data_IF_293031660833
#
_entry.id   IF_293031660833
#
_cell.length_a   1.000
_cell.length_b   1.000
_cell.length_c   1.000
_cell.angle_alpha   90.00
_cell.angle_beta   90.00
_cell.angle_gamma   90.00
#
_symmetry.space_group_name_H-M   'P 1'
#
loop_
_entity.id
_entity.type
_entity.pdbx_description
1 polymer ?
#
# COMPACT_ATOMS: atom_id res chain seq x y z
N UNK A 1 -16.48 -32.69 -30.81
CA UNK A 1 -15.66 -31.90 -30.11
C UNK A 1 -16.84 -30.58 -29.73
N UNK A 2 -17.25 -30.24 -28.22
CA UNK A 2 -18.03 -29.30 -28.33
C UNK A 2 -17.56 -28.11 -28.93
N UNK A 3 -18.30 -27.20 -29.22
CA UNK A 3 -17.60 -25.76 -29.26
C UNK A 3 -16.99 -25.08 -28.19
N UNK A 4 -15.92 -24.46 -28.37
CA UNK A 4 -15.41 -24.13 -27.54
C UNK A 4 -15.76 -22.85 -26.94
N UNK A 5 -15.93 -22.32 -25.54
CA UNK A 5 -16.60 -21.42 -24.91
C UNK A 5 -15.60 -20.58 -25.12
N UNK A 6 -16.19 -18.80 -25.44
CA UNK A 6 -15.53 -18.06 -25.53
C UNK A 6 -16.48 -16.83 -24.60
N UNK A 7 -15.55 -16.40 -23.73
CA UNK A 7 -15.84 -15.51 -22.84
C UNK A 7 -15.68 -13.71 -23.08
N UNK A 8 -16.66 -13.52 -23.40
CA UNK A 8 -15.67 -11.82 -23.77
C UNK A 8 -15.77 -10.30 -22.82
N UNK A 9 -14.69 -10.08 -23.42
CA UNK A 9 -14.41 -8.80 -21.92
C UNK A 9 -14.09 -7.32 -22.77
N UNK A 10 -14.45 -6.33 -21.76
CA UNK A 10 -14.13 -5.08 -22.43
C UNK A 10 -13.07 -4.61 -22.07
N UNK A 11 -11.91 -3.86 -21.65
CA UNK A 11 -10.97 -3.10 -21.09
C UNK A 11 -11.19 -1.74 -21.35
N UNK A 12 -10.96 -0.92 -19.77
CA UNK A 12 -11.20 0.12 -19.96
C UNK A 12 -9.90 0.78 -19.31
N UNK A 13 -9.77 1.51 -20.82
CA UNK A 13 -8.19 2.17 -20.90
C UNK A 13 -7.21 1.01 -21.51
N UNK A 14 -6.22 1.84 -22.12
CA UNK A 14 -5.25 0.88 -22.46
C UNK A 14 -3.47 2.01 -22.22
N UNK A 15 -3.39 2.59 -20.95
CA UNK A 15 -2.28 2.73 -20.43
C UNK A 15 -1.20 1.86 -20.85
N UNK A 16 -0.29 2.06 -19.30
CA UNK A 16 0.89 1.27 -19.29
C UNK A 16 0.05 -0.06 -19.58
N UNK A 17 -0.38 -0.13 -17.69
CA UNK A 17 -1.42 -1.30 -17.33
C UNK A 17 -2.25 -2.41 -18.33
N UNK A 18 -3.21 -1.24 -19.03
CA UNK A 18 -3.94 -1.84 -20.10
C UNK A 18 -2.99 -2.43 -21.21
N UNK A 19 -2.27 -2.30 -21.66
CA UNK A 19 -1.33 -2.55 -22.62
C UNK A 19 -0.78 -3.43 -22.41
N UNK A 20 -0.05 -3.97 -21.26
CA UNK A 20 0.43 -5.02 -20.73
C UNK A 20 -0.83 -6.16 -20.54
N UNK A 21 -2.17 -5.72 -19.92
CA UNK A 21 -2.99 -6.80 -20.09
C UNK A 21 -3.63 -7.19 -21.36
N UNK A 22 -3.69 -6.30 -22.24
CA UNK A 22 -3.78 -6.58 -23.74
C UNK A 22 -2.92 -7.80 -24.24
N UNK A 23 -1.29 -7.29 -24.33
CA UNK A 23 -0.46 -8.09 -24.28
C UNK A 23 -0.60 -9.37 -23.95
N UNK A 24 -0.72 -9.60 -23.10
CA UNK A 24 -1.08 -11.22 -22.46
C UNK A 24 -2.05 -11.64 -22.37
N UNK A 25 -3.25 -11.18 -22.49
CA UNK A 25 -4.77 -12.13 -23.47
C UNK A 25 -3.85 -12.73 -24.62
N UNK A 26 -3.24 -12.04 -25.33
CA UNK A 26 -2.82 -12.83 -26.60
C UNK A 26 -1.97 -13.48 -26.73
N UNK A 27 -0.88 -13.24 -25.90
CA UNK A 27 0.95 -14.04 -25.81
C UNK A 27 0.33 -15.59 -24.98
N UNK A 28 -0.68 -15.59 -23.89
CA UNK A 28 -0.97 -16.64 -22.84
C UNK A 28 -1.80 -16.87 -23.35
N UNK A 29 -2.89 -17.43 -24.78
CA UNK A 29 -4.14 -17.47 -24.95
C UNK A 29 -4.29 -18.98 -24.90
N UNK A 30 -3.34 -20.08 -25.25
CA UNK A 30 -3.57 -21.18 -25.71
C UNK A 30 -3.23 -22.14 -24.01
N UNK A 31 -2.64 -20.81 -23.04
CA UNK A 31 -2.30 -21.67 -21.57
C UNK A 31 -3.68 -21.15 -20.41
N UNK A 32 -4.42 -20.22 -21.09
CA UNK A 32 -5.66 -19.51 -20.55
C UNK A 32 -6.59 -20.48 -20.82
N UNK A 33 -6.68 -20.89 -22.03
CA UNK A 33 -7.79 -21.89 -22.46
C UNK A 33 -7.86 -23.19 -22.10
N UNK A 34 -6.27 -23.40 -21.72
CA UNK A 34 -5.97 -24.67 -21.29
C UNK A 34 -6.18 -25.05 -19.88
N UNK A 35 -6.33 -23.82 -19.04
CA UNK A 35 -6.14 -23.29 -17.50
C UNK A 35 -7.94 -23.17 -16.95
N UNK A 36 -8.54 -22.93 -18.17
CA UNK A 36 -10.13 -22.39 -18.27
C UNK A 36 -11.18 -22.99 -19.08
N UNK A 37 -10.63 -24.05 -19.59
CA UNK A 37 -11.76 -24.55 -20.60
C UNK A 37 -12.53 -23.54 -21.57
N UNK A 38 -11.90 -21.98 -21.43
CA UNK A 38 -12.62 -21.15 -22.35
C UNK A 38 -11.74 -20.17 -23.17
N UNK A 39 -12.30 -19.44 -24.24
CA UNK A 39 -10.86 -18.43 -25.16
C UNK A 39 -11.60 -17.08 -24.12
N UNK A 40 -10.63 -16.75 -23.91
CA UNK A 40 -10.73 -15.07 -23.66
C UNK A 40 -10.68 -14.08 -25.02
N UNK A 41 -11.82 -13.23 -25.34
CA UNK A 41 -11.46 -12.45 -25.99
C UNK A 41 -12.08 -10.59 -25.17
N UNK A 42 -10.83 -10.19 -26.14
CA UNK A 42 -11.49 -8.56 -25.53
C UNK A 42 -11.79 -7.53 -26.91
N UNK A 43 -13.11 -7.97 -27.01
CA UNK A 43 -14.25 -6.74 -27.65
C UNK A 43 -13.90 -5.32 -28.12
N UNK A 44 -13.83 -4.58 -26.71
CA UNK A 44 -13.99 -3.51 -27.04
C UNK A 44 -12.76 -3.02 -25.74
N UNK A 45 -12.49 -1.87 -26.48
CA UNK A 45 -11.33 -0.93 -25.77
C UNK A 45 -11.69 0.31 -25.50
N UNK A 46 -12.30 0.69 -24.01
CA UNK A 46 -12.58 2.08 -24.08
C UNK A 46 -11.31 3.06 -23.83
N UNK A 47 -11.57 4.39 -24.61
CA UNK A 47 -10.21 5.05 -24.68
C UNK A 47 -11.23 6.67 -24.76
N UNK A 48 -10.54 7.33 -24.64
CA UNK A 48 -10.71 8.74 -24.27
C UNK A 48 -10.94 9.55 -25.79
N UNK A 49 -10.18 9.26 -26.45
CA UNK A 49 -9.75 9.48 -28.02
C UNK A 49 -9.61 8.34 -28.87
N UNK A 50 -10.75 7.89 -29.69
CA UNK A 50 -10.37 6.24 -30.21
C UNK A 50 -9.89 6.82 -31.53
N UNK A 51 -9.55 7.78 -32.36
CA UNK A 51 -8.73 7.83 -33.78
C UNK A 51 -7.63 8.00 -33.14
N UNK A 52 -7.03 8.24 -32.02
CA UNK A 52 -5.43 7.92 -31.58
C UNK A 52 -4.92 6.75 -31.96
N UNK A 53 -3.93 6.36 -32.89
CA UNK A 53 -3.40 5.37 -33.15
C UNK A 53 -2.97 4.70 -32.06
N UNK A 54 -2.85 3.46 -31.79
CA UNK A 54 -2.44 2.37 -30.34
C UNK A 54 -1.44 1.06 -31.08
N UNK A 55 -0.19 1.45 -30.64
CA UNK A 55 1.18 0.11 -31.54
C UNK A 55 0.30 -1.36 -30.96
N UNK A 56 -0.14 -1.80 -31.78
CA UNK A 56 -0.34 -3.39 -31.59
C UNK A 56 -1.50 -3.57 -31.19
N UNK A 57 -2.48 -2.25 -31.17
CA UNK A 57 -3.80 -3.15 -31.45
C UNK A 57 -4.37 -2.23 -32.15
N UNK A 58 -5.58 -3.32 -32.57
CA UNK A 58 -6.72 -3.08 -33.80
C UNK A 58 -7.63 -1.90 -33.59
N UNK A 59 -7.82 -0.92 -34.46
CA UNK A 59 -8.19 -0.25 -34.45
C UNK A 59 -9.95 -0.04 -34.08
N UNK A 60 -10.62 -1.06 -34.75
CA UNK A 60 -11.51 -1.70 -34.66
C UNK A 60 -12.20 -2.20 -33.10
N UNK A 61 -11.67 -2.37 -31.83
CA UNK A 61 -11.51 -2.49 -30.69
C UNK A 61 -11.69 -0.81 -30.04
N UNK A 62 -11.28 0.04 -30.50
CA UNK A 62 -11.01 0.87 -29.64
C UNK A 62 -12.21 1.57 -30.30
N UNK A 63 -12.96 2.41 -28.58
CA UNK A 63 -14.53 3.42 -28.67
C UNK A 63 -14.49 3.93 -27.66
N UNK A 64 -14.57 5.16 -27.56
CA UNK A 64 -15.02 6.12 -26.87
C UNK A 64 -16.62 5.99 -26.25
N UNK A 65 -17.36 5.59 -26.73
CA UNK A 65 -18.78 5.55 -26.32
C UNK A 65 -19.03 4.25 -24.89
N UNK A 66 -19.07 4.32 -23.57
CA UNK A 66 -19.15 3.61 -22.71
C UNK A 66 -20.84 2.56 -22.83
N UNK A 67 -21.41 3.51 -23.83
CA UNK A 67 -22.93 2.82 -23.81
C UNK A 67 -22.80 1.48 -24.84
N UNK A 68 -21.76 1.41 -25.34
CA UNK A 68 -20.96 0.11 -26.85
C UNK A 68 -21.24 -0.78 -25.84
N UNK A 69 -20.18 -0.85 -24.83
CA UNK A 69 -20.02 -1.83 -23.27
C UNK A 69 -21.13 -2.23 -22.60
N UNK A 70 -21.37 -1.27 -21.70
CA UNK A 70 -22.66 -1.87 -20.88
C UNK A 70 -23.79 -2.48 -21.45
N UNK A 71 -24.31 -1.94 -22.34
CA UNK A 71 -25.28 -2.42 -23.51
C UNK A 71 -24.83 -3.89 -24.70
N UNK A 72 -23.87 -3.93 -24.36
CA UNK A 72 -23.24 -5.18 -24.91
C UNK A 72 -23.80 -6.60 -24.58
N UNK A 73 -24.48 -7.39 -24.52
CA UNK A 73 -24.92 -8.64 -23.54
C UNK A 73 -24.02 -9.36 -23.66
N UNK A 74 -23.44 -9.57 -25.16
CA UNK A 74 -22.45 -10.77 -24.75
C UNK A 74 -21.15 -10.53 -23.70
N UNK A 75 -20.63 -9.08 -23.63
CA UNK A 75 -19.39 -8.74 -22.63
C UNK A 75 -20.04 -9.61 -21.27
N UNK A 76 -19.13 -10.11 -20.73
CA UNK A 76 -19.44 -10.61 -19.30
C UNK A 76 -18.63 -10.15 -18.32
N UNK A 77 -17.19 -9.94 -18.68
CA UNK A 77 -16.22 -9.25 -17.78
C UNK A 77 -16.05 -7.73 -18.74
N UNK A 78 -15.30 -6.74 -17.44
CA UNK A 78 -15.15 -5.61 -17.58
C UNK A 78 -13.63 -5.55 -16.48
N UNK A 79 -12.52 -5.04 -17.24
CA UNK A 79 -11.21 -4.72 -16.89
C UNK A 79 -11.08 -3.37 -16.67
N UNK A 80 -11.12 -2.75 -15.27
CA UNK A 80 -10.87 -1.95 -15.54
C UNK A 80 -9.53 -1.21 -14.91
N UNK A 81 -8.72 -0.56 -15.48
CA UNK A 81 -7.35 0.10 -15.55
C UNK A 81 -7.30 1.77 -15.79
N UNK A 82 -8.04 2.40 -15.91
CA UNK A 82 -7.81 3.52 -16.05
C UNK A 82 -7.60 4.73 -15.17
N UNK A 83 -7.96 4.12 -13.82
CA UNK A 83 -7.72 5.09 -12.81
C UNK A 83 -8.92 6.37 -12.43
N UNK A 84 -8.45 7.09 -11.12
CA UNK A 84 -9.05 8.29 -10.87
C UNK A 84 -10.61 7.38 -10.30
N UNK A 85 -11.76 8.30 -9.87
CA UNK A 85 -12.66 7.97 -9.16
C UNK A 85 -14.23 7.80 -10.01
N UNK A 86 -13.98 9.58 -10.69
CA UNK A 86 -15.19 9.47 -12.03
C UNK A 86 -14.75 9.56 -13.45
N UNK A 87 -15.14 8.98 -14.24
CA UNK A 87 -16.61 8.00 -14.32
C UNK A 87 -16.51 6.85 -13.86
N UNK A 88 -14.93 5.92 -13.49
CA UNK A 88 -15.35 5.09 -13.09
C UNK A 88 -15.93 4.28 -12.31
N UNK A 89 -16.26 4.89 -11.18
CA UNK A 89 -17.05 4.79 -10.12
C UNK A 89 -18.68 4.26 -10.97
N UNK A 90 -19.32 5.17 -11.23
CA UNK A 90 -20.10 5.09 -12.22
C UNK A 90 -20.56 3.82 -13.30
N UNK A 91 -19.16 3.85 -14.04
CA UNK A 91 -19.35 2.94 -15.14
C UNK A 91 -19.23 1.59 -14.42
N UNK A 92 -18.61 0.80 -13.70
CA UNK A 92 -18.53 -0.02 -12.81
C UNK A 92 -20.03 -0.49 -12.08
N UNK A 93 -20.60 0.34 -11.28
CA UNK A 93 -21.74 0.02 -11.00
C UNK A 93 -22.90 -0.31 -11.86
N UNK A 94 -22.63 0.76 -12.85
CA UNK A 94 -23.65 0.13 -13.91
C UNK A 94 -22.94 -1.20 -14.76
N UNK A 95 -22.14 -1.74 -14.64
CA UNK A 95 -21.58 -2.83 -14.99
C UNK A 95 -22.18 -4.16 -14.47
N UNK A 96 -21.94 -3.85 -13.42
CA UNK A 96 -22.14 -4.68 -12.14
C UNK A 96 -24.06 -4.82 -12.43
N UNK A 97 -24.54 -4.06 -12.17
CA UNK A 97 -26.30 -3.82 -12.23
C UNK A 97 -26.46 -4.48 -13.82
N UNK A 98 -25.84 -4.47 -14.67
CA UNK A 98 -26.03 -5.12 -15.85
C UNK A 98 -25.29 -6.63 -15.71
N UNK A 99 -25.09 -6.85 -14.75
CA UNK A 99 -24.83 -8.58 -14.50
C UNK A 99 -23.58 -8.85 -14.70
N UNK A 100 -22.35 -7.66 -15.24
CA UNK A 100 -21.01 -8.28 -15.76
C UNK A 100 -19.78 -8.12 -14.41
N UNK A 101 -19.10 -9.09 -15.02
CA UNK A 101 -18.11 -9.41 -13.73
C UNK A 101 -17.05 -7.71 -13.59
N UNK A 102 -16.50 -7.92 -13.06
CA UNK A 102 -15.67 -6.22 -12.43
C UNK A 102 -13.87 -7.13 -12.45
N UNK A 103 -13.14 -6.74 -12.85
CA UNK A 103 -11.80 -6.78 -12.64
C UNK A 103 -10.91 -5.38 -12.92
N UNK A 104 -10.81 -4.59 -11.63
CA UNK A 104 -9.78 -3.48 -11.45
C UNK A 104 -8.72 -3.27 -11.16
N UNK A 105 -8.00 -2.35 -11.13
CA UNK A 105 -6.72 -2.08 -10.73
C UNK A 105 -6.83 -0.75 -9.84
N UNK A 106 -7.55 -0.46 -9.80
CA UNK A 106 -7.90 1.29 -9.45
C UNK A 106 -8.13 1.30 -7.54
N UNK A 107 -7.13 1.21 -6.74
CA UNK A 107 -6.92 1.76 -5.08
C UNK A 107 -7.51 2.96 -4.67
N UNK A 108 -7.68 4.07 -5.95
CA UNK A 108 -7.80 5.37 -5.01
C UNK A 108 -9.27 5.08 -4.98
N UNK A 109 -10.43 4.31 -6.10
CA UNK A 109 -11.45 4.25 -6.44
C UNK A 109 -12.42 3.23 -4.87
N UNK A 110 -11.53 2.06 -5.18
CA UNK A 110 -11.60 0.97 -3.94
C UNK A 110 -11.37 1.64 -2.59
N UNK A 111 -10.30 1.83 -2.44
CA UNK A 111 -9.76 2.99 -1.01
C UNK A 111 -11.20 3.82 -0.60
N UNK A 112 -12.12 4.54 -1.14
CA UNK A 112 -13.23 5.52 -0.85
C UNK A 112 -14.25 4.90 -1.12
N UNK A 113 -14.75 4.10 -2.45
CA UNK A 113 -15.72 4.36 -2.69
C UNK A 113 -16.06 2.09 -2.38
N UNK A 114 -15.34 1.45 -1.92
CA UNK A 114 -15.57 0.43 -1.57
C UNK A 114 -16.81 -0.40 -1.15
N UNK A 115 -17.40 0.31 -0.56
CA UNK A 115 -18.87 -0.10 -0.01
C UNK A 115 -19.47 -0.21 -0.83
N UNK A 116 -19.67 1.34 -2.00
CA UNK A 116 -20.32 1.02 -2.71
C UNK A 116 -20.29 0.14 -4.03
N UNK A 117 -19.47 0.15 -4.24
CA UNK A 117 -19.05 -0.63 -5.45
C UNK A 117 -19.59 -2.53 -5.00
N UNK A 118 -18.97 -2.78 -3.41
CA UNK A 118 -19.47 -4.21 -3.26
C UNK A 118 -20.98 -4.37 -3.32
N UNK A 119 -21.54 -3.43 -2.85
CA UNK A 119 -23.14 -3.22 -2.61
C UNK A 119 -24.05 -3.59 -3.90
N UNK A 120 -23.53 -2.50 -5.16
CA UNK A 120 -23.75 -3.06 -6.29
C UNK A 120 -23.49 -4.59 -6.93
N UNK A 121 -22.38 -5.11 -6.61
CA UNK A 121 -21.80 -6.13 -7.20
C UNK A 121 -23.04 -7.60 -6.14
N UNK A 122 -23.25 -7.41 -4.68
CA UNK A 122 -23.89 -8.31 -4.12
C UNK A 122 -25.46 -8.52 -4.99
N UNK A 123 -25.70 -6.93 -5.61
CA UNK A 123 -27.18 -6.90 -6.10
C UNK A 123 -27.50 -7.70 -7.28
N UNK A 124 -26.52 -8.23 -7.88
CA UNK A 124 -26.24 -8.94 -9.19
C UNK A 124 -25.58 -10.36 -8.79
N UNK A 125 -25.01 -10.56 -7.95
CA UNK A 125 -24.03 -11.70 -7.62
C UNK A 125 -23.02 -11.56 -8.33
N UNK A 126 -22.69 -10.45 -8.64
CA UNK A 126 -21.62 -10.51 -9.64
C UNK A 126 -19.95 -10.37 -8.50
N UNK A 127 -18.96 -10.98 -9.24
CA UNK A 127 -17.56 -10.71 -8.74
C UNK A 127 -17.01 -9.16 -8.60
N UNK A 128 -16.33 -8.95 -7.84
CA UNK A 128 -15.54 -7.95 -7.94
C UNK A 128 -14.00 -7.88 -7.37
N UNK A 129 -13.15 -8.40 -8.58
CA UNK A 129 -11.35 -8.72 -8.43
C UNK A 129 -11.00 -7.55 -8.17
N UNK A 130 -9.94 -7.40 -7.53
CA UNK A 130 -8.92 -6.44 -7.45
C UNK A 130 -7.42 -7.00 -6.54
N UNK A 131 -7.02 -7.70 -7.40
CA UNK A 131 -5.75 -8.34 -6.75
C UNK A 131 -5.02 -6.99 -7.15
N UNK A 132 -4.79 -6.37 -8.11
CA UNK A 132 -3.73 -5.57 -9.01
C UNK A 132 -3.68 -4.24 -8.11
N UNK A 133 -5.21 -3.94 -7.34
CA UNK A 133 -4.99 -2.53 -6.75
C UNK A 133 -3.95 -2.57 -5.56
N UNK A 134 -3.09 -3.25 -4.75
CA UNK A 134 -2.20 -3.58 -3.75
C UNK A 134 -1.35 -4.00 -3.83
N UNK A 135 0.25 -3.52 -3.95
CA UNK A 135 1.48 -4.40 -4.18
C UNK A 135 1.61 -4.61 -5.76
N UNK A 136 0.87 -4.42 -6.65
CA UNK A 136 1.21 -4.45 -8.10
C UNK A 136 1.15 -6.09 -8.16
N UNK A 137 2.16 -7.27 -8.37
CA UNK A 137 2.66 -8.59 -8.32
C UNK A 137 2.57 -9.30 -7.53
N UNK A 138 2.47 -8.60 -6.55
CA UNK A 138 2.62 -9.36 -5.14
C UNK A 138 0.72 -10.09 -4.83
N UNK A 139 1.03 -11.17 -4.72
CA UNK A 139 -0.72 -12.12 -4.48
C UNK A 139 -1.19 -11.40 -2.88
N UNK A 140 -1.62 -10.83 -2.58
CA UNK A 140 -1.86 -10.29 -1.26
C UNK A 140 -3.44 -10.59 -0.83
N UNK A 141 -3.88 -9.35 -1.77
CA UNK A 141 -5.30 -9.53 -1.74
C UNK A 141 -6.29 -10.87 -1.22
N UNK A 142 -5.82 -11.41 -2.70
CA UNK A 142 -6.76 -13.23 -2.72
C UNK A 142 -6.31 -14.29 -0.92
N UNK A 143 -4.87 -14.31 -0.75
CA UNK A 143 -4.32 -14.46 0.34
C UNK A 143 -5.15 -14.21 1.43
N UNK A 144 -5.24 -12.66 1.79
CA UNK A 144 -5.92 -11.83 3.05
C UNK A 144 -7.15 -12.79 2.86
N UNK A 145 -7.80 -12.72 1.14
CA UNK A 145 -9.54 -12.85 1.49
C UNK A 145 -10.18 -14.24 1.51
N UNK A 146 -9.07 -15.59 1.15
CA UNK A 146 -9.22 -16.75 0.97
C UNK A 146 -8.36 -17.66 1.45
N UNK A 147 -6.94 -17.90 1.70
CA UNK A 147 -5.78 -18.45 1.70
C UNK A 147 -5.94 -18.13 3.19
N UNK A 148 -5.97 -17.37 4.18
CA UNK A 148 -6.09 -16.82 5.22
C UNK A 148 -6.47 -16.93 6.30
N UNK A 149 -8.21 -17.00 5.77
CA UNK A 149 -9.62 -16.88 6.18
C UNK A 149 -9.39 -17.85 7.45
N UNK A 150 -8.93 -18.81 8.08
CA UNK A 150 -9.36 -19.87 9.16
C UNK A 150 -8.06 -19.45 10.01
N UNK A 151 -7.00 -18.60 9.99
CA UNK A 151 -6.58 -17.45 11.20
C UNK A 151 -7.08 -16.48 11.10
N UNK A 152 -6.82 -16.25 12.42
CA UNK A 152 -7.17 -14.85 13.06
C UNK A 152 -5.66 -13.75 13.18
N UNK A 153 -6.16 -12.82 11.95
CA UNK A 153 -4.93 -11.70 11.34
C UNK A 153 -4.76 -11.01 12.70
N UNK A 154 -3.60 -10.70 12.91
CA UNK A 154 -3.34 -9.81 14.41
C UNK A 154 -2.45 -8.57 13.94
N UNK A 155 -1.91 -8.61 13.17
CA UNK A 155 -0.81 -7.45 12.16
C UNK A 155 -0.91 -7.97 10.39
N UNK A 156 -0.58 -6.64 10.48
CA UNK A 156 -0.13 -6.89 8.66
C UNK A 156 0.64 -5.47 8.31
N UNK A 157 1.86 -5.53 8.29
CA UNK A 157 2.77 -5.06 8.02
C UNK A 157 3.06 -4.86 6.32
N UNK A 158 3.93 -3.71 6.11
CA UNK A 158 4.13 -3.55 4.80
C UNK A 158 5.31 -2.26 3.73
N UNK A 159 6.32 -2.72 2.92
CA UNK A 159 6.84 -1.75 2.16
C UNK A 159 5.56 -2.07 1.26
N UNK A 160 4.98 -0.97 0.59
CA UNK A 160 3.93 -0.97 -0.54
C UNK A 160 3.93 0.18 -1.12
N UNK A 161 5.06 0.57 -1.49
CA UNK A 161 5.53 1.84 -2.06
C UNK A 161 6.78 2.00 -2.52
N UNK A 162 7.12 1.45 -3.97
CA UNK A 162 8.46 1.50 -4.56
C UNK A 162 9.81 2.05 -4.31
N UNK A 163 8.78 3.63 -4.72
CA UNK A 163 9.47 4.85 -4.92
C UNK A 163 10.20 5.30 -3.71
N UNK A 164 9.91 4.64 -2.47
CA UNK A 164 10.00 5.24 -0.97
C UNK A 164 11.24 4.43 -0.48
N UNK A 165 10.25 3.18 -1.07
CA UNK A 165 12.03 1.99 -0.72
C UNK A 165 13.31 2.32 -1.53
N UNK A 166 13.23 2.58 -2.39
CA UNK A 166 14.45 2.95 -3.34
C UNK A 166 15.15 3.88 -2.67
N UNK A 167 14.14 5.26 -2.78
CA UNK A 167 15.26 6.75 -1.90
C UNK A 167 16.04 5.80 -0.81
N UNK A 168 15.25 5.37 0.09
CA UNK A 168 15.86 4.98 1.61
C UNK A 168 16.38 4.02 1.30
N UNK A 169 16.51 3.12 0.14
CA UNK A 169 17.69 2.00 0.28
C UNK A 169 18.96 2.72 -0.14
N UNK A 170 18.67 3.77 -1.34
CA UNK A 170 20.09 4.90 -1.87
C UNK A 170 20.41 5.55 -0.47
N UNK A 171 19.70 6.38 0.39
CA UNK A 171 20.48 6.91 1.35
C UNK A 171 20.85 5.41 2.03
N UNK A 172 20.76 4.60 2.62
CA UNK A 172 21.51 3.37 3.57
C UNK A 172 22.77 2.72 2.82
N UNK A 173 22.29 2.53 1.54
CA UNK A 173 23.43 1.54 1.04
C UNK A 173 25.10 2.92 0.34
N UNK A 174 24.46 3.90 -0.28
CA UNK A 174 25.36 4.78 -0.88
C UNK A 174 25.52 5.81 0.19
N UNK A 175 24.92 6.54 0.87
CA UNK A 175 25.15 7.54 1.60
C UNK A 175 24.87 8.14 1.16
N UNK A 176 23.45 8.41 0.41
CA UNK A 176 22.88 9.83 -0.51
C UNK A 176 22.17 10.60 0.51
N UNK A 177 22.20 11.83 0.14
CA UNK A 177 21.12 12.42 0.77
C UNK A 177 20.22 12.54 0.11
N UNK A 178 18.78 12.81 1.07
CA UNK A 178 17.65 12.48 0.47
C UNK A 178 17.06 13.31 -0.79
N UNK A 179 17.85 14.30 -1.37
CA UNK A 179 17.75 15.12 -2.35
C UNK A 179 18.19 14.35 -3.45
N UNK A 180 19.21 13.93 -3.73
CA UNK A 180 20.12 13.03 -4.84
C UNK A 180 19.50 11.43 -5.20
N UNK A 181 19.22 11.25 -3.72
CA UNK A 181 18.51 9.96 -4.17
C UNK A 181 16.85 9.69 -4.66
N UNK A 182 15.81 11.14 -4.41
CA UNK A 182 14.84 11.72 -4.89
C UNK A 182 14.87 11.69 -6.79
N UNK A 183 16.12 12.51 -6.68
CA UNK A 183 16.35 12.78 -8.39
C UNK A 183 16.69 11.41 -9.13
N UNK A 184 18.10 10.86 -8.55
CA UNK A 184 17.99 9.44 -9.18
C UNK A 184 16.72 8.92 -9.28
N UNK A 185 15.93 8.29 -8.30
CA UNK A 185 14.60 7.82 -8.60
C UNK A 185 13.83 8.56 -9.88
N UNK A 186 13.59 9.57 -10.03
CA UNK A 186 13.18 10.08 -10.99
C UNK A 186 13.88 10.22 -12.66
N UNK A 187 15.08 10.02 -12.50
CA UNK A 187 15.73 10.08 -13.51
C UNK A 187 15.57 8.41 -13.79
N UNK A 188 15.11 7.42 -13.18
CA UNK A 188 14.84 6.33 -13.64
C UNK A 188 13.87 5.68 -13.74
N UNK A 189 12.74 6.58 -13.47
CA UNK A 189 11.71 6.70 -13.48
C UNK A 189 10.85 5.91 -12.45
N UNK A 190 11.18 5.75 -11.80
CA UNK A 190 10.40 5.15 -10.21
C UNK A 190 9.70 6.20 -9.51
N UNK A 191 9.82 7.80 -9.90
CA UNK A 191 9.52 8.77 -9.19
C UNK A 191 8.97 9.46 -10.09
N UNK A 192 7.52 9.86 -10.26
CA UNK A 192 6.57 10.96 -11.24
C UNK A 192 7.44 12.56 -11.05
N UNK A 193 7.19 13.64 -12.23
CA UNK A 193 7.42 14.50 -11.78
C UNK A 193 6.94 15.40 -10.42
N UNK A 194 5.43 14.89 -10.21
CA UNK A 194 5.27 14.96 -8.53
C UNK A 194 5.09 13.65 -8.10
N UNK A 195 6.15 13.67 -7.09
CA UNK A 195 6.44 12.39 -5.99
C UNK A 195 5.73 12.00 -4.63
N UNK A 196 4.33 13.69 -4.49
CA UNK A 196 3.70 14.09 -3.28
C UNK A 196 3.03 12.65 -2.68
N UNK A 197 2.62 12.03 -3.76
CA UNK A 197 1.43 10.74 -3.22
C UNK A 197 2.20 9.76 -2.56
N UNK A 198 3.77 9.77 -3.20
CA UNK A 198 4.76 8.37 -3.03
C UNK A 198 5.29 9.27 -1.71
N UNK A 199 5.82 10.74 -1.62
CA UNK A 199 6.90 10.36 -0.44
C UNK A 199 6.23 10.99 1.15
N UNK A 200 4.94 11.43 0.78
CA UNK A 200 4.36 11.83 2.04
C UNK A 200 3.49 10.08 1.98
N UNK A 201 3.71 9.44 1.39
CA UNK A 201 3.07 7.71 2.19
C UNK A 201 1.54 8.14 1.82
N UNK A 202 0.98 8.75 0.89
CA UNK A 202 -0.73 8.64 0.68
C UNK A 202 -0.71 7.48 -0.08
N UNK A 203 0.15 6.86 -1.05
CA UNK A 203 -0.04 5.94 -2.07
C UNK A 203 0.28 4.43 -1.01
N UNK A 204 0.82 4.49 -0.08
CA UNK A 204 1.06 3.04 1.14
C UNK A 204 -0.71 3.41 1.83
N UNK A 205 -0.48 4.33 2.50
CA UNK A 205 -2.00 4.92 3.24
C UNK A 205 -3.12 4.18 2.45
N UNK A 206 -3.36 4.51 1.32
CA UNK A 206 -4.45 3.78 0.19
C UNK A 206 -4.77 2.30 -0.06
N UNK A 207 -3.02 2.03 0.03
CA UNK A 207 -3.00 0.34 0.24
C UNK A 207 -3.39 -0.43 0.99
N UNK A 208 -2.82 0.52 2.48
CA UNK A 208 -3.04 -0.14 3.70
C UNK A 208 -4.89 -0.32 4.15
N UNK A 209 -5.08 1.23 4.18
CA UNK A 209 -6.91 0.97 4.33
C UNK A 209 -7.42 0.20 3.65
N UNK A 210 -6.96 -0.49 2.49
CA UNK A 210 -7.50 -1.64 1.89
C UNK A 210 -7.17 -2.87 2.73
N UNK A 211 -5.73 -3.29 2.98
CA UNK A 211 -5.49 -4.13 3.19
C UNK A 211 -6.44 -4.66 4.66
N UNK A 212 -6.37 -3.08 5.73
CA UNK A 212 -6.71 -3.27 7.42
C UNK A 212 -8.25 -3.49 7.16
N UNK A 213 -8.83 -3.55 5.57
CA UNK A 213 -10.29 -3.70 5.44
C UNK A 213 -10.53 -5.14 5.58
N UNK A 214 -9.88 -5.74 4.57
CA UNK A 214 -9.78 -7.02 4.56
C UNK A 214 -9.13 -8.18 5.53
N UNK A 215 -7.82 -7.78 6.42
CA UNK A 215 -7.65 -8.76 7.36
C UNK A 215 -8.22 -8.58 8.66
N UNK A 216 -9.08 -7.25 9.06
CA UNK A 216 -10.10 -7.16 10.02
C UNK A 216 -11.39 -7.38 9.96
N UNK A 217 -11.87 -7.52 8.50
CA UNK A 217 -13.47 -7.58 8.31
C UNK A 217 -14.33 -6.55 9.01
N UNK A 218 -13.26 -5.52 8.36
CA UNK A 218 -14.21 -3.88 9.07
C UNK A 218 -13.82 -2.39 8.10
N UNK A 219 -14.65 -2.12 7.63
CA UNK A 219 -14.24 -1.12 7.12
C UNK A 219 -13.39 0.19 7.73
N UNK A 220 -11.76 0.57 6.61
CA UNK A 220 -11.37 1.28 6.92
C UNK A 220 -10.97 1.80 5.87
N UNK A 221 -11.01 3.42 5.95
CA UNK A 221 -11.49 4.50 4.46
C UNK A 221 -9.96 5.34 4.75
N UNK A 222 -9.33 5.59 4.13
CA UNK A 222 -7.74 5.96 3.78
C UNK A 222 -7.94 7.28 4.74
N UNK A 223 -9.12 8.00 5.05
CA UNK A 223 -9.22 9.14 5.81
C UNK A 223 -8.73 8.80 6.98
N UNK A 224 -9.18 7.82 7.63
CA UNK A 224 -8.79 7.14 8.99
C UNK A 224 -7.21 6.66 8.85
N UNK A 225 -6.63 6.61 7.96
CA UNK A 225 -5.04 6.01 8.02
C UNK A 225 -4.38 7.40 8.74
N UNK A 226 -3.67 7.16 9.48
CA UNK A 226 -2.11 8.24 9.94
C UNK A 226 -1.11 7.98 9.03
N UNK A 227 -0.45 9.02 8.60
CA UNK A 227 0.45 9.12 7.36
C UNK A 227 1.29 10.26 7.68
N UNK A 228 2.53 9.82 7.33
CA UNK A 228 3.64 10.45 7.93
C UNK A 228 5.08 10.22 6.42
N UNK A 229 5.33 10.47 6.14
CA UNK A 229 6.53 10.57 4.94
C UNK A 229 7.83 10.69 5.23
N UNK A 230 8.38 10.60 4.22
CA UNK A 230 10.03 10.03 3.99
C UNK A 230 10.94 11.22 4.28
N UNK A 231 9.78 12.80 3.94
CA UNK A 231 10.85 14.02 2.94
C UNK A 231 12.01 14.55 4.20
N UNK A 232 11.16 14.09 5.93
CA UNK A 232 12.32 14.58 6.77
C UNK A 232 13.46 13.72 7.30
N UNK A 233 13.71 12.37 6.70
CA UNK A 233 14.44 11.35 6.73
C UNK A 233 15.71 12.25 6.41
N UNK A 234 16.65 11.95 7.22
CA UNK A 234 17.91 12.53 6.96
C UNK A 234 19.34 11.62 6.54
N UNK A 235 20.55 11.81 6.17
CA UNK A 235 21.74 10.81 6.42
C UNK A 235 21.97 10.93 7.90
N UNK A 236 21.89 11.45 8.38
CA UNK A 236 22.36 11.38 10.09
C UNK A 236 21.45 10.24 10.43
N UNK A 237 20.28 10.45 10.04
CA UNK A 237 19.06 9.29 11.07
C UNK A 237 19.94 8.15 10.52
N UNK A 238 19.89 7.64 9.11
CA UNK A 238 20.69 6.35 8.73
C UNK A 238 21.90 5.85 9.32
N UNK A 239 22.30 6.85 9.38
CA UNK A 239 23.72 6.67 9.83
C UNK A 239 23.65 6.34 11.61
N UNK A 240 22.62 7.03 12.41
CA UNK A 240 22.48 6.41 13.64
C UNK A 240 21.62 4.86 13.72
N UNK A 241 20.69 4.89 12.81
CA UNK A 241 20.06 3.65 12.32
C UNK A 241 20.84 2.47 12.33
N UNK A 242 21.77 2.65 11.28
CA UNK A 242 22.62 1.71 11.15
C UNK A 242 23.68 1.10 12.43
N UNK A 243 23.86 2.36 13.29
CA UNK A 243 24.69 2.14 14.42
C UNK A 243 23.79 1.40 15.51
N UNK A 244 23.17 0.94 15.80
CA UNK A 244 22.09 0.65 16.61
C UNK A 244 21.36 -0.47 16.40
N UNK A 245 21.63 -0.72 14.93
CA UNK A 245 21.34 -2.01 14.59
C UNK A 245 20.12 -2.19 13.50
N UNK A 246 19.43 -1.17 13.45
CA UNK A 246 18.35 -0.25 12.51
C UNK A 246 18.53 -0.44 10.99
N UNK A 247 17.15 -0.46 10.22
CA UNK A 247 16.97 0.15 9.23
C UNK A 247 16.10 0.73 8.88
N UNK A 248 16.04 1.94 8.17
CA UNK A 248 14.40 2.76 8.22
C UNK A 248 13.92 2.79 6.75
N UNK A 249 12.85 1.87 6.73
CA UNK A 249 11.46 1.99 5.87
C UNK A 249 10.86 2.86 6.26
N UNK A 250 9.92 2.93 4.75
CA UNK A 250 8.63 3.56 5.49
C UNK A 250 7.46 2.14 4.99
N UNK A 251 7.17 2.00 6.62
CA UNK A 251 6.26 1.00 7.07
C UNK A 251 4.45 1.62 6.90
N UNK A 252 3.64 0.75 6.13
CA UNK A 252 2.57 0.79 6.76
C UNK A 252 2.11 -0.58 7.46
N UNK A 253 1.51 -0.18 8.87
CA UNK A 253 1.50 -1.21 9.43
C UNK A 253 -0.34 -1.04 10.22
N UNK A 254 -0.82 -2.17 10.16
CA UNK A 254 -1.87 -2.17 10.82
C UNK A 254 -2.09 -3.16 11.79
N UNK A 255 -2.79 -3.11 13.10
CA UNK A 255 -2.54 -4.27 14.10
C UNK A 255 -4.72 -4.05 14.57
N UNK A 256 -5.15 -5.54 14.99
CA UNK A 256 -5.99 -6.01 15.63
C UNK A 256 -5.86 -5.59 17.12
N UNK A 257 -6.27 -4.58 17.45
CA UNK A 257 -5.68 -4.52 19.53
C UNK A 257 -7.91 -4.81 19.60
N UNK A 258 -7.52 -5.11 21.38
CA UNK A 258 -8.96 -5.13 22.11
C UNK A 258 -9.89 -4.05 21.70
N UNK A 259 -9.23 -2.92 21.69
CA UNK A 259 -9.73 -2.18 21.51
C UNK A 259 -10.13 -1.03 20.28
N UNK A 260 -9.89 -1.90 19.31
CA UNK A 260 -10.08 -1.19 17.41
C UNK A 260 -8.81 -1.42 17.09
N UNK A 261 -8.99 -1.29 15.93
CA UNK A 261 -8.23 -0.89 14.72
C UNK A 261 -6.47 0.27 15.36
N UNK A 262 -5.67 -0.08 15.04
CA UNK A 262 -4.67 0.71 14.16
C UNK A 262 -3.84 0.47 12.91
N UNK A 263 -4.01 1.67 12.59
CA UNK A 263 -3.17 1.56 10.93
C UNK A 263 -2.84 2.98 10.55
N UNK A 264 -1.42 2.59 10.27
CA UNK A 264 -0.27 3.89 10.60
C UNK A 264 0.38 3.85 8.99
N UNK A 265 1.09 4.73 8.29
CA UNK A 265 2.52 4.78 7.38
C UNK A 265 3.11 5.86 7.80
N UNK A 266 4.61 5.53 8.24
CA UNK A 266 5.21 6.18 8.76
C UNK A 266 6.77 5.42 8.60
N UNK A 267 8.01 6.74 8.40
CA UNK A 267 9.04 5.93 8.55
C UNK A 267 9.03 5.39 10.07
N UNK A 268 10.06 3.81 10.05
CA UNK A 268 9.92 3.48 11.01
C UNK A 268 11.51 2.62 11.50
N UNK A 269 11.96 2.34 12.27
CA UNK A 269 13.30 1.76 12.35
C UNK A 269 12.85 0.49 12.96
N UNK A 270 13.21 -0.55 12.07
CA UNK A 270 13.16 -2.07 11.70
C UNK A 270 14.46 -2.89 12.67
N UNK A 271 14.50 -3.61 13.21
CA UNK A 271 15.86 -4.14 13.67
C UNK A 271 16.22 -4.65 12.30
N UNK A 272 17.72 -5.12 12.41
CA UNK A 272 18.22 -6.35 10.70
C UNK A 272 17.43 -7.10 10.55
N UNK A 273 17.38 -7.95 11.71
CA UNK A 273 16.58 -9.54 11.87
C UNK A 273 15.12 -9.37 11.36
N UNK A 274 14.44 -8.23 11.25
CA UNK A 274 13.09 -8.24 10.66
C UNK A 274 12.96 -8.53 9.25
N UNK A 275 12.12 -10.00 8.79
CA UNK A 275 12.61 -10.09 7.53
C UNK A 275 12.39 -8.54 6.00
N UNK A 276 11.22 -7.52 6.69
CA UNK A 276 11.15 -6.56 6.06
C UNK A 276 12.12 -5.53 5.90
N UNK A 277 13.40 -5.75 6.66
CA UNK A 277 14.62 -5.20 6.50
C UNK A 277 15.03 -5.29 5.30
N UNK A 278 15.25 -6.50 4.63
CA UNK A 278 16.03 -7.21 4.28
C UNK A 278 15.39 -6.68 2.48
N UNK A 279 14.47 -6.20 2.40
CA UNK A 279 13.60 -5.78 0.91
C UNK A 279 14.18 -4.59 0.64
N UNK A 280 15.11 -4.30 -0.93
CA UNK A 280 15.81 -3.28 -1.07
C UNK A 280 15.25 -2.76 -2.60
N UNK A 281 15.88 -1.89 -2.67
CA UNK A 281 15.40 -1.06 -4.09
C UNK A 281 13.66 -0.98 -4.15
N UNK A 282 13.39 -0.99 -5.51
CA UNK A 282 11.88 -0.26 -5.46
C UNK A 282 10.83 -1.93 -5.32
N UNK A 283 11.73 -3.00 -4.78
CA UNK A 283 10.99 -4.47 -4.26
C UNK A 283 9.68 -3.83 -3.08
N UNK A 284 8.50 -4.09 -3.42
CA UNK A 284 7.88 -4.59 -2.45
C UNK A 284 7.46 -5.49 -1.32
N UNK A 285 6.97 -5.98 -0.43
CA UNK A 285 6.81 -6.96 0.17
C UNK A 285 5.47 -6.35 1.93
N UNK A 286 5.06 -7.39 1.57
CA UNK A 286 3.95 -7.68 2.78
C UNK A 286 4.00 -8.42 3.70
N UNK A 287 4.22 -8.63 4.80
CA UNK A 287 3.85 -9.50 6.13
C UNK A 287 3.08 -9.08 7.13
N UNK A 288 2.59 -10.51 7.21
CA UNK A 288 1.21 -11.10 8.14
C UNK A 288 1.64 -12.15 9.05
N UNK A 289 0.99 -11.38 10.16
CA UNK A 289 1.07 -12.04 11.13
C UNK A 289 -0.36 -12.94 11.78
N UNK A 290 -0.55 -14.03 11.93
CA UNK A 290 -2.32 -14.56 12.56
C UNK A 290 -1.71 -15.55 13.44
N UNK A 291 -3.01 -16.04 14.88
CA UNK A 291 -2.85 -16.86 15.49
C UNK A 291 -2.62 -18.14 15.03
N UNK A 292 -2.76 -18.56 13.64
CA UNK A 292 -2.52 -19.75 13.78
C UNK A 292 -1.73 -20.35 12.42
N UNK A 293 -1.43 -18.88 11.62
CA UNK A 293 -0.70 -19.25 10.51
C UNK A 293 1.07 -18.61 10.97
N UNK A 294 1.31 -18.16 12.14
CA UNK A 294 2.27 -17.47 12.71
C UNK A 294 2.45 -16.32 11.47
N UNK A 295 3.95 -16.48 11.12
CA UNK A 295 3.93 -15.29 10.02
C UNK A 295 4.42 -15.69 8.46
N UNK A 296 3.36 -14.74 7.89
CA UNK A 296 3.97 -14.92 6.50
C UNK A 296 4.41 -13.93 5.80
N UNK A 297 5.35 -14.24 4.62
CA UNK A 297 5.45 -12.73 4.00
C UNK A 297 5.54 -13.51 2.66
N UNK A 298 5.05 -11.91 1.32
CA UNK A 298 4.74 -11.92 0.47
C UNK A 298 5.61 -10.77 -0.69
N UNK A 299 6.57 -11.17 -0.55
CA UNK A 299 7.44 -10.21 -1.85
C UNK A 299 7.22 -10.24 -3.15
N UNK A 300 7.79 -9.76 -4.09
CA UNK A 300 7.76 -8.83 -5.49
C UNK A 300 8.09 -7.27 -5.63
N UNK A 301 7.31 -7.32 -7.20
CA UNK A 301 7.57 -6.17 -7.87
C UNK A 301 6.08 -5.54 -7.31
N UNK A 302 6.11 -4.05 -7.07
CA UNK A 302 5.36 -3.62 -6.61
C UNK A 302 3.92 -3.10 -7.73
N UNK A 303 4.99 -2.14 -8.49
CA UNK A 303 4.34 -1.80 -9.74
C UNK A 303 5.54 -2.08 -11.12
N UNK A 304 4.93 -1.94 -12.15
CA UNK A 304 5.23 -1.86 -13.68
C UNK A 304 4.32 -2.38 -14.46
N UNK A 305 4.38 -2.00 -16.03
CA UNK A 305 3.42 -2.60 -17.04
C UNK A 305 3.12 -4.58 -16.74
N UNK A 306 4.29 -5.22 -16.60
CA UNK A 306 3.79 -6.77 -16.89
C UNK A 306 3.20 -7.08 -15.21
N UNK A 307 4.17 -7.06 -14.16
CA UNK A 307 3.83 -7.26 -13.49
C UNK A 307 2.48 -6.81 -12.86
N UNK A 308 1.73 -5.57 -13.18
CA UNK A 308 0.55 -5.34 -12.35
C UNK A 308 -1.04 -5.85 -13.65
N UNK A 309 -0.03 -6.04 -14.72
CA UNK A 309 -1.16 -6.73 -16.04
C UNK A 309 -0.75 -8.07 -15.61
N UNK A 310 -0.30 -8.96 -15.01
CA UNK A 310 -0.01 -10.14 -14.47
C UNK A 310 -1.01 -10.49 -13.57
N UNK A 311 -1.35 -9.80 -12.09
CA UNK A 311 -2.02 -9.48 -11.71
C UNK A 311 -3.59 -9.34 -12.49
N UNK A 312 -4.13 -8.70 -12.93
CA UNK A 312 -4.80 -8.09 -13.61
C UNK A 312 -5.58 -9.95 -14.04
N UNK A 313 -4.49 -10.36 -15.19
CA UNK A 313 -5.33 -11.39 -15.58
C UNK A 313 -5.46 -13.01 -14.79
N UNK A 314 -4.83 -12.96 -13.81
CA UNK A 314 -5.02 -13.84 -12.59
C UNK A 314 -6.44 -13.27 -12.58
N UNK A 315 -6.91 -12.09 -11.78
CA UNK A 315 -8.84 -12.36 -11.64
C UNK A 315 -9.09 -12.30 -12.98
N UNK A 316 -8.83 -11.72 -13.88
CA UNK A 316 -10.24 -12.34 -15.15
C UNK A 316 -9.77 -13.58 -15.09
N UNK A 317 -8.74 -14.43 -15.24
CA UNK A 317 -8.48 -16.33 -15.06
C UNK A 317 -9.81 -16.78 -14.18
N UNK A 318 -9.52 -15.92 -12.98
CA UNK A 318 -10.87 -16.30 -12.12
C UNK A 318 -12.28 -15.97 -12.18
N UNK A 319 -12.49 -14.77 -12.77
CA UNK A 319 -13.38 -14.43 -13.21
C UNK A 319 -14.21 -15.50 -14.55
N UNK A 320 -13.69 -15.71 -15.39
CA UNK A 320 -13.35 -16.63 -16.02
C UNK A 320 -14.35 -17.82 -15.76
N UNK A 321 -13.48 -18.81 -14.80
CA UNK A 321 -13.84 -20.35 -14.10
C UNK A 321 -15.28 -19.64 -13.01
N UNK A 322 -15.42 -18.59 -12.34
CA UNK A 322 -16.28 -18.56 -11.64
C UNK A 322 -17.94 -18.20 -12.60
N UNK A 323 -17.92 -17.83 -14.17
CA UNK A 323 -18.66 -17.89 -15.04
C UNK A 323 -19.15 -18.79 -15.53
N UNK A 324 -18.02 -19.56 -15.90
CA UNK A 324 -18.01 -21.18 -16.53
C UNK A 324 -19.07 -22.45 -15.11
N UNK A 325 -18.22 -22.04 -14.44
CA UNK A 325 -18.99 -22.83 -13.15
C UNK A 325 -20.20 -22.31 -12.33
N UNK A 326 -20.81 -21.37 -12.75
CA UNK A 326 -22.20 -20.51 -12.23
C UNK A 326 -21.57 -20.25 -10.49
N UNK A 327 -20.27 -19.38 -10.64
CA UNK A 327 -19.70 -19.40 -8.86
C UNK A 327 -19.84 -17.78 -9.06
N UNK A 328 -20.08 -17.07 -9.75
CA UNK A 328 -19.98 -15.55 -9.11
C UNK A 328 -20.76 -15.27 -7.76
N UNK A 329 -20.37 -14.19 -7.46
CA UNK A 329 -20.49 -13.28 -5.88
C UNK A 329 -20.94 -13.87 -4.90
N UNK A 330 -19.61 -14.83 -4.74
CA UNK A 330 -19.61 -16.10 -3.61
C UNK A 330 -18.58 -15.60 -2.62
N UNK A 331 -17.78 -14.40 -2.80
CA UNK A 331 -17.04 -13.63 -2.31
C UNK A 331 -17.34 -12.40 -2.53
N UNK A 332 -18.69 -12.05 -1.58
CA UNK A 332 -18.55 -10.86 -1.12
C UNK A 332 -17.77 -9.88 -0.69
N UNK A 333 -18.10 -8.61 0.70
CA UNK A 333 -17.72 -7.74 0.93
C UNK A 333 -17.47 -8.53 2.15
N UNK A 334 -15.78 -8.78 2.75
CA UNK A 334 -15.61 -9.14 4.30
C UNK A 334 -15.53 -8.17 5.02
N UNK A 335 -16.23 -7.12 4.91
CA UNK A 335 -16.25 -6.24 5.97
C UNK A 335 -17.93 -6.34 6.71
N UNK A 336 -17.59 -7.19 7.53
CA UNK A 336 -19.04 -7.43 8.42
C UNK A 336 -19.06 -7.36 9.82
N UNK A 337 -17.66 -6.42 10.35
CA UNK A 337 -17.72 -6.60 11.63
C UNK A 337 -17.46 -5.15 11.40
N UNK A 338 -17.82 -4.04 12.81
CA UNK A 338 -17.96 -2.47 12.52
C UNK A 338 -16.81 -2.13 14.27
N UNK A 339 -15.57 -2.68 13.81
CA UNK A 339 -14.46 -2.15 14.48
C UNK A 339 -14.18 -0.59 14.24
N UNK A 340 -13.92 0.36 15.51
CA UNK A 340 -13.05 1.44 15.52
C UNK A 340 -12.09 1.40 14.93
N UNK A 341 -12.15 2.22 14.22
CA UNK A 341 -10.45 3.11 13.88
C UNK A 341 -9.95 3.70 14.94
N UNK A 342 -8.42 3.52 15.95
CA UNK A 342 -8.19 4.67 16.82
C UNK A 342 -7.23 5.53 16.12
N UNK A 343 -7.74 6.94 16.77
CA UNK A 343 -6.74 7.80 16.34
C UNK A 343 -5.04 7.29 16.39
N UNK A 344 -4.20 8.44 16.22
CA UNK A 344 -3.00 8.27 16.38
C UNK A 344 -2.77 8.22 17.67
N UNK A 345 -3.18 9.61 18.80
CA UNK A 345 -3.33 9.50 19.79
C UNK A 345 -3.17 8.51 20.65
N UNK A 346 -3.95 7.81 20.40
CA UNK A 346 -4.61 6.13 21.18
C UNK A 346 -3.98 5.51 21.11
N UNK A 347 -2.92 5.40 20.22
CA UNK A 347 -1.71 3.96 19.66
C UNK A 347 -0.54 4.51 20.76
N UNK A 348 -0.24 3.29 20.43
CA UNK A 348 1.49 2.83 21.15
C UNK A 348 2.54 2.88 20.26
N UNK A 349 3.78 3.53 20.76
CA UNK A 349 4.98 2.95 19.50
C UNK A 349 5.86 3.59 20.96
N UNK A 350 7.20 3.25 20.16
CA UNK A 350 8.35 3.67 20.66
C UNK A 350 9.00 4.56 19.84
N UNK A 351 10.09 4.80 20.56
CA UNK A 351 10.73 6.33 19.53
C UNK A 351 12.33 6.68 19.64
N UNK A 352 12.62 6.72 18.49
CA UNK A 352 13.84 7.01 18.40
C UNK A 352 14.24 8.55 18.11
N UNK A 353 14.36 9.53 19.27
CA UNK A 353 14.32 10.90 19.61
C UNK A 353 16.22 11.78 19.60
N UNK A 354 16.28 12.48 18.16
CA UNK A 354 17.48 13.01 18.10
C UNK A 354 17.50 14.61 17.94
N UNK A 355 18.71 15.03 19.28
CA UNK A 355 18.58 16.48 19.77
C UNK A 355 19.65 16.97 19.42
N UNK A 356 19.87 18.51 19.23
CA UNK A 356 20.97 19.33 19.69
C UNK A 356 20.51 20.05 20.93
N UNK A 357 21.49 19.45 21.89
CA UNK A 357 21.56 20.17 23.28
C UNK A 357 22.89 21.38 23.69
N UNK A 358 22.77 22.10 24.56
CA UNK A 358 24.37 22.61 24.81
C UNK A 358 24.83 21.88 25.90
N UNK A 359 26.06 21.56 25.72
CA UNK A 359 26.38 21.04 26.48
C UNK A 359 27.28 21.50 28.08
N UNK A 360 26.31 21.11 28.74
CA UNK A 360 26.26 21.67 30.41
C UNK A 360 25.87 20.57 31.15
N UNK A 361 26.63 20.40 32.24
CA UNK A 361 26.08 19.66 33.27
C UNK A 361 24.42 19.89 33.63
N UNK A 362 23.98 18.63 34.10
CA UNK A 362 22.45 18.74 34.16
C UNK A 362 21.28 18.96 33.21
N UNK A 363 21.47 19.02 32.02
CA UNK A 363 21.33 19.32 30.69
C UNK A 363 20.22 17.86 30.04
N UNK A 364 20.97 16.63 30.29
CA UNK A 364 20.70 15.66 30.25
C UNK A 364 19.70 15.14 31.22
N UNK A 365 19.87 15.54 32.60
CA UNK A 365 18.66 15.79 33.92
C UNK A 365 17.53 16.20 33.55
N UNK A 366 17.50 16.91 32.85
CA UNK A 366 16.46 18.32 33.01
C UNK A 366 15.52 17.82 31.77
N UNK A 367 15.95 17.14 30.29
CA UNK A 367 15.30 16.47 29.24
C UNK A 367 14.79 15.03 30.10
N UNK A 368 15.58 14.26 30.41
CA UNK A 368 14.64 12.95 31.27
C UNK A 368 13.48 13.28 31.97
N UNK A 369 13.98 14.02 32.65
CA UNK A 369 12.82 15.00 33.47
C UNK A 369 11.71 15.15 33.03
N UNK A 370 11.45 15.67 31.99
CA UNK A 370 10.56 16.20 31.05
C UNK A 370 10.13 14.58 30.60
N UNK A 371 10.69 14.11 29.83
CA UNK A 371 10.53 12.47 29.15
C UNK A 371 9.52 11.50 30.83
N UNK A 372 10.18 11.44 31.58
CA UNK A 372 9.79 11.05 32.71
C UNK A 372 8.34 11.69 33.30
N UNK A 373 8.42 13.01 33.23
CA UNK A 373 6.97 13.78 33.78
C UNK A 373 5.47 13.12 32.87
N UNK A 374 6.36 13.11 31.47
CA UNK A 374 4.61 13.10 30.79
C UNK A 374 4.86 11.10 30.42
N UNK A 375 5.17 10.74 31.23
CA UNK A 375 5.24 8.99 31.33
C UNK A 375 5.75 8.29 30.61
N UNK A 376 6.93 9.01 29.77
CA UNK A 376 7.99 8.51 28.57
C UNK A 376 9.19 7.91 29.36
N UNK A 377 9.15 6.40 29.24
CA UNK A 377 10.80 5.77 29.86
C UNK A 377 11.49 5.71 28.68
N UNK A 378 12.69 5.85 29.44
CA UNK A 378 13.87 5.72 28.05
C UNK A 378 14.62 4.49 28.47
N UNK A 379 14.66 3.84 27.23
CA UNK A 379 15.44 2.72 26.95
C UNK A 379 16.91 2.93 26.56
N UNK A 380 17.35 3.79 26.30
CA UNK A 380 18.67 3.93 25.37
C UNK A 380 18.75 5.23 25.58
N UNK A 381 20.57 5.51 25.76
CA UNK A 381 20.73 7.36 25.72
C UNK A 381 22.10 7.22 25.27
N UNK A 382 22.19 8.16 24.01
CA UNK A 382 23.61 8.05 23.25
C UNK A 382 23.96 9.63 23.41
N UNK A 383 25.10 10.19 23.64
CA UNK A 383 25.54 11.10 23.54
C UNK A 383 26.68 11.41 22.28
N UNK A 384 27.17 12.29 21.38
CA UNK A 384 28.12 12.29 20.64
C UNK A 384 28.79 13.67 21.47
N UNK A 385 30.52 13.80 21.58
CA UNK A 385 30.95 14.30 21.87
C UNK A 385 30.52 15.95 21.42
N UNK A 386 31.03 17.12 22.24
CA UNK A 386 30.34 18.65 21.77
C UNK A 386 31.32 19.11 20.81
N UNK A 387 30.53 20.10 20.03
CA UNK A 387 31.07 20.63 19.33
C UNK A 387 30.80 22.14 18.93
N UNK A 388 31.74 23.38 19.48
CA UNK A 388 31.35 24.59 19.65
C UNK A 388 30.21 24.45 20.59
N UNK A 389 30.39 23.76 22.10
CA UNK A 389 28.97 23.62 22.93
C UNK A 389 27.96 23.16 22.72
N UNK A 390 27.66 22.41 21.21
CA UNK A 390 26.35 21.61 20.98
C UNK A 390 26.97 20.03 21.17
N UNK A 391 25.73 19.22 21.79
CA UNK A 391 26.31 17.86 21.81
C UNK A 391 24.72 17.80 21.05
N UNK A 392 25.24 16.52 20.58
CA UNK A 392 23.79 15.58 19.84
C UNK A 392 23.46 14.62 20.79
N UNK A 393 22.43 14.25 21.02
CA UNK A 393 21.80 13.78 22.11
C UNK A 393 20.94 12.93 21.44
N UNK A 394 20.75 11.16 21.20
CA UNK A 394 19.81 10.61 20.91
C UNK A 394 19.45 9.76 22.17
N UNK A 395 18.11 9.68 21.43
CA UNK A 395 17.01 8.46 23.06
C UNK A 395 16.45 7.52 22.11
N UNK A 396 16.38 6.27 22.98
CA UNK A 396 15.51 5.16 22.33
C UNK A 396 14.38 5.49 23.47
N UNK A 397 13.20 5.23 23.39
CA UNK A 397 12.23 5.09 24.74
C UNK A 397 11.83 3.26 24.61
N UNK A 398 11.04 3.46 25.68
CA UNK A 398 10.08 2.10 26.19
C UNK A 398 8.39 2.40 24.97
N UNK A 399 7.54 1.51 24.80
CA UNK A 399 6.54 1.61 24.55
C UNK A 399 5.72 3.09 25.53
N UNK A 400 5.40 3.66 24.33
CA UNK A 400 4.66 4.84 25.22
C UNK A 400 3.30 5.24 24.30
N UNK A 401 2.29 6.04 25.05
CA UNK A 401 0.86 6.37 23.93
C UNK A 401 1.61 7.39 23.46
N UNK A 402 1.08 7.68 21.94
CA UNK A 402 1.86 8.63 21.73
C UNK A 402 1.24 9.96 21.93
N UNK A 403 0.37 9.94 22.01
CA UNK A 403 -0.01 11.50 23.12
C UNK A 403 1.14 11.95 24.33
N UNK A 404 1.04 11.09 25.37
CA UNK A 404 2.49 11.54 26.23
C UNK A 404 3.77 11.45 25.58
N UNK A 405 4.04 11.11 24.52
CA UNK A 405 5.19 11.52 24.09
C UNK A 405 5.43 12.57 22.89
N UNK A 406 4.50 12.81 22.25
CA UNK A 406 4.04 14.42 21.85
C UNK A 406 3.44 15.35 22.81
N UNK A 407 3.68 15.51 24.00
CA UNK A 407 3.28 16.41 24.82
C UNK A 407 4.62 16.54 25.91
N UNK A 408 5.67 15.53 25.47
CA UNK A 408 6.36 15.87 25.96
C UNK A 408 7.44 16.61 25.03
N UNK A 409 7.47 16.04 24.05
CA UNK A 409 8.27 16.91 23.13
C UNK A 409 7.87 18.49 23.06
N UNK A 410 6.91 18.91 22.82
CA UNK A 410 6.09 20.17 22.79
C UNK A 410 6.80 20.98 24.34
N UNK A 411 7.08 20.30 25.37
CA UNK A 411 8.09 20.91 26.24
C UNK A 411 9.37 20.71 26.26
N UNK A 412 9.66 19.85 25.27
CA UNK A 412 11.12 19.96 25.16
C UNK A 412 11.22 21.06 24.21
N UNK A 413 10.39 21.41 23.29
CA UNK A 413 10.65 22.02 22.10
C UNK A 413 10.94 23.96 22.72
N UNK A 414 10.29 23.84 24.14
CA UNK A 414 10.46 24.98 24.85
C UNK A 414 11.97 25.05 26.01
N UNK A 415 12.50 24.50 26.00
CA UNK A 415 13.66 24.36 26.69
C UNK A 415 14.57 25.00 26.19
N UNK A 416 15.46 25.88 26.96
CA UNK A 416 16.08 27.37 26.62
C UNK A 416 17.83 26.23 26.12
N UNK A 417 17.61 24.47 26.45
CA UNK A 417 19.10 23.93 26.47
C UNK A 417 18.83 23.07 25.31
N UNK A 418 17.56 23.13 24.48
CA UNK A 418 16.99 22.24 23.43
C UNK A 418 17.64 22.97 22.56
N UNK A 419 18.21 22.73 21.55
CA UNK A 419 17.94 23.97 20.23
C UNK A 419 17.68 23.57 19.01
N UNK A 420 17.43 22.76 19.04
CA UNK A 420 16.53 21.57 17.93
C UNK A 420 16.61 19.97 17.84
N UNK A 421 14.99 19.79 17.86
CA UNK A 421 14.69 18.66 17.13
C UNK A 421 14.66 17.50 16.15
N UNK A 422 16.22 16.94 15.67
CA UNK A 422 16.68 16.93 14.50
C UNK A 422 16.12 15.73 14.06
N UNK A 423 15.16 14.83 14.74
CA UNK A 423 14.36 13.95 14.16
C UNK A 423 13.90 12.94 15.42
N UNK A 424 12.45 12.35 14.58
CA UNK A 424 11.61 11.41 15.45
C UNK A 424 11.20 10.76 14.55
N UNK A 425 11.73 9.28 15.07
CA UNK A 425 11.17 8.19 13.89
C UNK A 425 10.64 6.83 14.89
N UNK A 426 9.34 6.40 14.62
CA UNK A 426 9.10 5.10 15.28
C UNK A 426 10.06 3.86 15.33
N UNK A 427 10.24 3.40 16.38
CA UNK A 427 11.23 2.24 16.42
C UNK A 427 10.07 0.76 16.25
N UNK A 428 10.45 -0.09 15.60
CA UNK A 428 9.47 -1.54 16.21
C UNK A 428 9.80 -2.06 17.06
N UNK A 429 8.76 -2.83 18.06
CA UNK A 429 9.05 -3.57 19.03
C UNK A 429 8.26 -3.10 20.30
#
# INVERSE_FOLDING_TARGET
>A
MGKERVIHAALLGIGTVGGGVFKLAKEQEEDIIAKTGARLVIDKILVRDRNKKREGVPQELLTDDWQEIVNDENIEIIIEVMGGIEPALTWLQEAMLAGKQVVMANKDLLAEHGAELFAAAEEKSCDLHFEAAVAGAIPIIRPLRQSLTASQLTEVMGIVNGTTNYILTRMSEDGMGYGDALELATELGYAESDPTADVEGYDAGRKLAIMASIAFNSRVTFSQVYTEGITRITANDIQYAKEFGYVIKLIGMTKLTENGIEVKVHPMLLPQEHPLSAVRDSFNAVFVHGKACDDAMFMGRGAGQMPTASAVMGDVIDAMRNILHNACGKIGCGCYKNLPVKSVEETQSRFFLRTQVVDKPGVLAKIAGILGNNGVSIEQVYQKKSVDGISELVIITDLVQEKHFDDALKELECMDVVKEISGVIRVYG
#
